data_IF_998880597029
#
_entry.id   IF_998880597029
#
_cell.length_a   1.000
_cell.length_b   1.000
_cell.length_c   1.000
_cell.angle_alpha   90.00
_cell.angle_beta   90.00
_cell.angle_gamma   90.00
#
_symmetry.space_group_name_H-M   'P 1'
#
loop_
_entity.id
_entity.type
_entity.pdbx_description
1 polymer ?
#
# COMPACT_ATOMS: atom_id res chain seq x y z
N UNK A 1 12.99 12.92 -12.03
CA UNK A 1 11.63 13.32 -12.74
C UNK A 1 11.93 12.89 -14.40
N UNK A 2 10.78 11.75 -14.57
CA UNK A 2 10.72 10.31 -15.07
C UNK A 2 10.80 10.42 -16.70
N UNK A 3 10.07 12.05 -16.68
CA UNK A 3 9.80 12.46 -18.31
C UNK A 3 11.15 12.40 -19.13
N UNK A 4 12.19 12.71 -18.42
CA UNK A 4 13.99 12.95 -19.56
C UNK A 4 14.20 11.81 -19.14
N UNK A 5 14.08 11.00 -18.64
CA UNK A 5 14.76 9.18 -19.05
C UNK A 5 14.70 9.11 -20.78
N UNK A 6 15.88 8.79 -21.17
CA UNK A 6 15.78 8.40 -22.93
C UNK A 6 14.77 7.41 -22.63
N UNK A 7 13.97 6.99 -24.16
CA UNK A 7 13.38 5.79 -24.33
C UNK A 7 11.87 5.74 -23.33
N UNK A 8 11.53 6.49 -22.47
CA UNK A 8 10.26 6.19 -21.75
C UNK A 8 9.47 6.53 -22.72
N UNK A 9 9.16 7.75 -23.22
CA UNK A 9 7.99 8.42 -24.17
C UNK A 9 7.86 7.16 -24.66
N UNK A 10 8.81 6.25 -25.67
CA UNK A 10 8.35 5.58 -26.59
C UNK A 10 7.81 3.66 -26.06
N UNK A 11 8.25 3.93 -25.19
CA UNK A 11 7.85 2.73 -24.05
C UNK A 11 6.04 2.80 -23.80
N UNK A 12 6.15 4.19 -23.23
CA UNK A 12 4.70 4.74 -22.80
C UNK A 12 3.66 4.67 -24.05
N UNK A 13 4.06 5.01 -25.12
CA UNK A 13 3.16 4.96 -26.53
C UNK A 13 3.04 3.27 -26.61
N UNK A 14 4.03 2.84 -26.84
CA UNK A 14 3.97 1.28 -27.01
C UNK A 14 2.85 0.70 -26.38
N UNK A 15 2.97 0.61 -25.01
CA UNK A 15 2.15 0.37 -23.97
C UNK A 15 0.67 0.70 -24.14
N UNK A 16 1.09 2.37 -24.51
CA UNK A 16 -0.76 2.46 -24.82
C UNK A 16 -1.27 2.17 -26.03
N UNK A 17 -0.60 1.66 -26.97
CA UNK A 17 -1.18 1.10 -28.23
C UNK A 17 -1.68 -0.38 -28.01
N UNK A 18 -0.79 -1.45 -27.07
CA UNK A 18 -0.95 -2.30 -27.01
C UNK A 18 -2.46 -2.47 -26.17
N UNK A 19 -3.09 -1.74 -25.06
CA UNK A 19 -3.84 -1.29 -24.14
C UNK A 19 -5.00 -0.95 -25.17
N UNK A 20 -4.78 -0.01 -26.29
CA UNK A 20 -6.11 0.55 -27.08
C UNK A 20 -6.52 -0.02 -28.30
N UNK A 21 -5.61 -1.45 -28.18
CA UNK A 21 -6.16 -2.29 -29.36
C UNK A 21 -7.28 -3.41 -28.66
N UNK A 22 -6.95 -4.02 -27.21
CA UNK A 22 -7.50 -4.80 -26.77
C UNK A 22 -8.33 -4.07 -26.12
N UNK A 23 -8.44 -2.47 -25.78
CA UNK A 23 -9.28 -2.32 -24.89
C UNK A 23 -10.66 -1.84 -25.81
N UNK A 24 -10.05 -1.21 -27.13
CA UNK A 24 -10.80 -1.05 -28.06
C UNK A 24 -12.18 -1.59 -28.81
N UNK A 25 -11.64 -3.37 -28.51
CA UNK A 25 -12.44 -3.92 -28.48
C UNK A 25 -13.37 -4.54 -27.63
N UNK A 26 -12.71 -4.76 -26.20
CA UNK A 26 -13.78 -4.19 -24.86
C UNK A 26 -14.93 -3.29 -24.89
N UNK A 27 -14.48 -1.90 -25.07
CA UNK A 27 -15.33 -0.82 -25.13
C UNK A 27 -16.62 -1.16 -26.19
N UNK A 28 -16.17 -0.83 -27.59
CA UNK A 28 -17.16 -1.31 -28.57
C UNK A 28 -17.94 -2.50 -28.01
N UNK A 29 -17.57 -3.74 -27.38
CA UNK A 29 -18.81 -4.64 -27.51
C UNK A 29 -19.30 -4.16 -25.81
N UNK A 30 -18.96 -4.20 -24.83
CA UNK A 30 -19.12 -2.78 -23.74
C UNK A 30 -20.76 -2.13 -23.98
N UNK A 31 -20.64 -1.45 -24.86
CA UNK A 31 -21.34 -0.47 -25.46
C UNK A 31 -22.27 -0.96 -26.47
N UNK A 32 -21.96 -2.43 -27.24
CA UNK A 32 -22.91 -2.77 -27.78
C UNK A 32 -24.21 -3.54 -27.10
N UNK A 33 -23.59 -4.21 -26.13
CA UNK A 33 -24.43 -4.62 -25.06
C UNK A 33 -25.17 -3.52 -24.40
N UNK A 34 -24.63 -2.36 -23.88
CA UNK A 34 -25.28 -1.33 -23.75
C UNK A 34 -26.38 -0.78 -24.20
N UNK A 35 -26.55 -0.48 -25.33
CA UNK A 35 -27.27 -0.52 -26.60
C UNK A 35 -28.65 -1.02 -26.68
N UNK A 36 -28.55 -2.89 -26.23
CA UNK A 36 -29.34 -3.81 -25.75
C UNK A 36 -30.61 -3.48 -24.81
N UNK A 37 -30.01 -2.84 -23.49
CA UNK A 37 -30.14 -2.64 -22.15
C UNK A 37 -31.03 -1.74 -22.98
N UNK A 38 -30.31 -0.63 -22.98
CA UNK A 38 -31.12 0.70 -23.94
C UNK A 38 -32.38 0.71 -24.26
N UNK A 39 -32.60 -0.28 -25.46
CA UNK A 39 -33.57 -0.69 -26.23
C UNK A 39 -34.13 -1.29 -25.23
N UNK A 40 -34.43 -2.65 -24.45
CA UNK A 40 -35.55 -3.04 -23.72
C UNK A 40 -36.18 -1.75 -22.64
N UNK A 41 -34.91 -0.79 -21.98
CA UNK A 41 -35.41 -0.19 -20.86
C UNK A 41 -36.67 1.05 -21.76
N UNK A 42 -36.37 1.43 -22.90
CA UNK A 42 -37.27 2.42 -24.02
C UNK A 42 -38.44 1.48 -24.19
N UNK A 43 -38.50 0.11 -24.76
CA UNK A 43 -39.69 -0.55 -25.23
C UNK A 43 -40.57 -0.82 -23.72
N UNK A 44 -39.84 -0.80 -22.72
CA UNK A 44 -40.54 -0.93 -21.12
C UNK A 44 -41.24 0.25 -21.04
N UNK A 45 -40.53 1.44 -21.53
CA UNK A 45 -41.15 2.97 -21.28
C UNK A 45 -41.72 2.88 -22.07
N UNK A 46 -42.55 2.53 -23.24
CA UNK A 46 -43.74 3.06 -24.38
C UNK A 46 -44.80 1.58 -23.60
N UNK A 47 -44.76 0.44 -23.44
CA UNK A 47 -46.06 -0.21 -23.37
C UNK A 47 -45.27 -1.55 -22.07
N UNK A 48 -45.73 -2.08 -21.44
CA UNK A 48 -45.66 -3.65 -20.75
C UNK A 48 -45.28 -4.50 -21.69
N UNK A 49 -44.28 -4.89 -20.67
CA UNK A 49 -43.34 -6.09 -21.51
C UNK A 49 -44.14 -7.57 -21.80
N UNK A 50 -43.87 -8.15 -22.17
CA UNK A 50 -44.43 -9.97 -22.45
C UNK A 50 -43.30 -10.39 -21.23
N UNK A 51 -43.63 -11.95 -20.91
CA UNK A 51 -42.66 -12.38 -20.24
C UNK A 51 -41.71 -13.21 -20.81
N UNK A 52 -41.46 -13.22 -21.99
CA UNK A 52 -40.32 -13.89 -23.16
C UNK A 52 -39.40 -12.09 -23.19
N UNK A 53 -40.44 -11.36 -23.35
CA UNK A 53 -39.42 -9.78 -23.38
C UNK A 53 -38.70 -9.80 -22.01
N UNK A 54 -39.09 -9.64 -21.03
CA UNK A 54 -38.63 -9.84 -19.51
C UNK A 54 -37.60 -10.55 -19.60
N UNK A 55 -37.34 -11.24 -20.08
CA UNK A 55 -36.67 -12.47 -20.01
C UNK A 55 -35.12 -12.12 -21.01
N UNK A 56 -35.74 -11.44 -22.18
CA UNK A 56 -34.69 -10.79 -22.87
C UNK A 56 -33.86 -9.75 -22.47
N UNK A 57 -34.37 -8.98 -22.04
CA UNK A 57 -34.33 -7.92 -21.38
C UNK A 57 -33.47 -8.19 -20.05
N UNK A 58 -33.76 -9.05 -19.42
CA UNK A 58 -32.80 -9.56 -18.09
C UNK A 58 -31.35 -10.78 -18.65
N UNK A 59 -31.80 -11.01 -19.91
CA UNK A 59 -30.27 -11.46 -20.69
C UNK A 59 -29.37 -10.72 -20.85
N UNK A 60 -29.69 -9.22 -21.41
CA UNK A 60 -29.13 -8.12 -21.92
C UNK A 60 -28.43 -7.36 -21.02
N UNK A 61 -29.10 -7.29 -19.66
CA UNK A 61 -28.51 -6.90 -18.30
C UNK A 61 -27.45 -8.04 -17.85
N UNK A 62 -27.71 -8.93 -17.88
CA UNK A 62 -26.49 -9.82 -17.59
C UNK A 62 -25.47 -9.42 -18.42
N UNK A 63 -25.80 -10.10 -20.12
CA UNK A 63 -24.89 -9.24 -21.09
C UNK A 63 -23.75 -8.25 -20.61
N UNK A 64 -24.30 -7.10 -20.34
CA UNK A 64 -23.95 -5.81 -19.95
C UNK A 64 -23.07 -6.28 -18.88
N UNK A 65 -23.59 -7.02 -17.44
CA UNK A 65 -22.78 -6.90 -16.23
C UNK A 65 -21.15 -7.95 -16.44
N UNK A 66 -21.28 -8.77 -17.42
CA UNK A 66 -20.38 -9.69 -17.78
C UNK A 66 -19.24 -8.38 -18.31
N UNK A 67 -19.35 -7.75 -19.32
CA UNK A 67 -18.30 -6.90 -19.94
C UNK A 67 -17.73 -5.88 -18.93
N UNK A 68 -18.55 -5.35 -18.13
CA UNK A 68 -18.52 -4.50 -17.16
C UNK A 68 -17.12 -5.14 -16.34
N UNK A 69 -17.71 -6.66 -15.69
CA UNK A 69 -17.23 -7.27 -14.95
C UNK A 69 -15.24 -7.45 -15.72
N UNK A 70 -15.13 -8.05 -16.90
CA UNK A 70 -14.41 -7.95 -17.77
C UNK A 70 -13.63 -6.65 -17.79
N UNK A 71 -13.87 -5.89 -17.87
CA UNK A 71 -13.35 -4.18 -17.88
C UNK A 71 -12.88 -4.37 -16.32
N UNK A 72 -13.15 -4.28 -15.41
CA UNK A 72 -12.27 -4.64 -14.11
C UNK A 72 -11.77 -5.41 -13.94
N UNK A 73 -12.04 -6.17 -14.28
CA UNK A 73 -10.54 -7.66 -14.20
C UNK A 73 -9.31 -6.98 -15.05
N UNK A 74 -9.35 -6.61 -16.28
CA UNK A 74 -8.65 -6.34 -17.00
C UNK A 74 -7.82 -5.21 -16.89
N UNK A 75 -8.64 -3.93 -15.83
CA UNK A 75 -7.69 -2.94 -15.08
C UNK A 75 -7.10 -3.42 -14.07
N UNK A 76 -7.59 -3.96 -12.94
CA UNK A 76 -6.63 -4.98 -11.70
C UNK A 76 -5.65 -5.65 -12.81
N UNK A 77 -5.85 -6.62 -13.35
CA UNK A 77 -4.21 -6.98 -13.85
C UNK A 77 -3.58 -6.22 -14.48
N UNK A 78 -3.85 -4.68 -15.11
CA UNK A 78 -2.90 -3.94 -16.09
C UNK A 78 -2.54 -2.80 -14.93
N UNK A 79 -2.73 -2.79 -13.62
CA UNK A 79 -2.67 -2.09 -12.68
C UNK A 79 -1.25 -2.36 -11.90
N UNK A 80 -1.58 -4.20 -11.71
CA UNK A 80 -0.77 -5.04 -11.52
C UNK A 80 0.64 -5.08 -12.31
N UNK A 81 0.26 -5.45 -13.42
CA UNK A 81 1.31 -5.50 -14.49
C UNK A 81 2.07 -4.27 -14.26
N UNK A 82 1.39 -3.44 -14.39
CA UNK A 82 2.63 -2.09 -14.29
C UNK A 82 2.98 -1.49 -12.90
N UNK A 83 2.72 -1.83 -11.68
CA UNK A 83 3.21 -1.82 -10.06
C UNK A 83 4.35 -3.10 -9.93
N UNK A 84 4.24 -3.82 -10.60
CA UNK A 84 5.62 -5.29 -11.04
C UNK A 84 6.52 -4.25 -11.85
N UNK A 85 6.15 -3.51 -12.81
CA UNK A 85 7.47 -4.01 -13.64
C UNK A 85 8.01 -2.23 -12.88
N UNK A 86 7.30 -1.24 -12.88
CA UNK A 86 7.81 -0.25 -12.52
C UNK A 86 8.18 -0.35 -10.31
N UNK A 87 7.74 -1.09 -10.06
CA UNK A 87 8.12 -1.72 -8.46
C UNK A 87 9.71 -1.85 -8.09
N UNK A 88 9.92 -2.52 -9.35
CA UNK A 88 11.34 -3.59 -9.36
C UNK A 88 12.46 -1.91 -9.89
N UNK A 89 11.81 -0.76 -10.33
CA UNK A 89 12.42 -0.02 -10.60
C UNK A 89 12.33 0.87 -9.64
N UNK A 90 11.72 1.10 -8.75
CA UNK A 90 11.05 1.82 -7.19
C UNK A 90 12.07 1.21 -6.37
N UNK A 91 12.98 0.17 -5.97
CA UNK A 91 13.95 -0.37 -4.99
C UNK A 91 14.32 0.54 -4.34
N UNK A 92 15.10 1.65 -4.83
CA UNK A 92 16.04 2.95 -4.75
C UNK A 92 14.96 4.22 -3.82
N UNK A 93 14.16 4.60 -4.20
CA UNK A 93 12.95 5.39 -3.39
C UNK A 93 12.67 4.55 -2.19
N UNK A 94 12.27 3.15 -1.59
CA UNK A 94 12.22 2.73 -0.55
C UNK A 94 12.98 2.56 0.38
N UNK A 95 14.39 2.48 -0.64
CA UNK A 95 15.35 1.79 0.37
C UNK A 95 15.87 3.45 0.56
N UNK A 96 15.81 4.35 0.15
CA UNK A 96 16.27 5.69 0.98
C UNK A 96 14.83 5.94 1.96
N UNK A 97 14.23 5.79 2.10
CA UNK A 97 13.09 6.33 2.64
C UNK A 97 13.25 5.53 4.08
N UNK A 98 13.02 3.72 4.14
CA UNK A 98 13.79 3.39 5.24
C UNK A 98 14.81 3.60 5.45
N UNK A 99 16.08 3.71 4.85
CA UNK A 99 17.47 4.45 5.29
C UNK A 99 17.55 5.51 6.18
N UNK A 100 16.37 6.80 5.96
CA UNK A 100 16.04 7.82 6.40
C UNK A 100 15.45 7.62 8.06
N UNK A 101 14.32 6.88 7.54
CA UNK A 101 13.60 6.71 9.03
C UNK A 101 14.96 5.82 10.08
N UNK A 102 15.80 4.55 9.76
CA UNK A 102 16.92 4.45 10.20
C UNK A 102 17.58 5.10 11.11
N UNK A 103 18.03 6.06 10.41
CA UNK A 103 18.82 7.26 10.70
C UNK A 103 18.26 8.38 11.65
N UNK A 104 16.75 8.70 11.49
CA UNK A 104 16.26 8.98 12.14
C UNK A 104 15.73 8.13 13.87
N UNK A 105 16.06 7.17 13.59
CA UNK A 105 15.48 6.97 14.62
C UNK A 105 16.85 5.49 15.60
N UNK A 106 18.05 5.80 14.90
CA UNK A 106 18.84 4.96 15.49
C UNK A 106 19.60 6.14 16.53
N UNK A 107 19.96 6.01 17.38
CA UNK A 107 20.55 6.80 18.71
C UNK A 107 22.04 6.49 18.67
N UNK A 108 22.69 6.77 18.44
CA UNK A 108 24.14 6.96 18.40
C UNK A 108 24.79 6.90 19.25
N UNK A 109 24.88 8.23 20.48
CA UNK A 109 25.24 8.44 21.06
C UNK A 109 24.41 9.07 22.16
N UNK A 110 24.80 8.83 23.37
CA UNK A 110 23.83 9.60 24.88
C UNK A 110 24.91 10.57 25.69
N UNK A 111 24.58 11.20 26.22
CA UNK A 111 25.29 12.30 27.14
C UNK A 111 24.28 12.11 28.52
N UNK A 112 25.72 11.26 29.11
CA UNK A 112 25.07 11.34 31.00
C UNK A 112 25.92 11.53 31.54
N UNK A 113 25.82 13.18 32.15
CA UNK A 113 26.80 13.24 33.57
C UNK A 113 27.82 14.15 33.11
N UNK A 114 27.45 14.80 31.25
CA UNK A 114 28.84 15.54 30.73
C UNK A 114 29.99 14.12 29.59
N UNK A 115 29.24 12.97 30.33
CA UNK A 115 30.17 12.04 29.16
C UNK A 115 29.30 11.35 28.16
N UNK A 116 29.85 11.54 26.96
CA UNK A 116 29.72 10.95 26.03
C UNK A 116 29.52 9.18 25.67
N UNK A 117 28.81 8.79 25.88
CA UNK A 117 28.29 6.77 26.15
C UNK A 117 27.87 6.70 24.39
N UNK A 118 28.49 5.98 23.42
CA UNK A 118 28.58 5.07 22.25
C UNK A 118 28.85 4.39 21.95
N UNK A 119 28.51 3.27 22.94
CA UNK A 119 28.57 1.92 23.14
C UNK A 119 26.91 1.48 23.43
N UNK A 120 26.00 0.60 22.66
CA UNK A 120 24.92 0.15 23.12
C UNK A 120 24.66 -0.31 24.45
N UNK A 121 25.47 -0.71 24.84
CA UNK A 121 25.60 -1.46 26.35
C UNK A 121 26.17 -0.41 27.45
N UNK A 122 26.87 0.59 27.05
CA UNK A 122 27.40 1.55 27.70
C UNK A 122 26.76 2.59 28.44
N UNK A 123 25.64 2.98 26.90
CA UNK A 123 24.48 4.19 27.18
C UNK A 123 23.11 3.30 27.84
N UNK A 124 22.86 2.38 27.91
CA UNK A 124 21.75 1.81 28.46
C UNK A 124 22.40 1.37 30.00
N UNK A 125 23.28 1.00 30.24
CA UNK A 125 23.83 0.66 32.35
C UNK A 125 23.50 2.38 32.44
N UNK A 126 23.93 3.64 31.93
CA UNK A 126 24.76 4.69 32.33
C UNK A 126 22.92 5.34 32.15
N UNK A 127 22.11 5.21 31.59
CA UNK A 127 20.65 5.49 31.41
C UNK A 127 20.32 4.59 32.97
N UNK A 128 20.07 3.34 32.82
CA UNK A 128 19.42 2.55 34.18
C UNK A 128 20.11 2.88 35.30
N UNK A 129 21.44 3.74 35.75
CA UNK A 129 21.93 3.95 36.59
C UNK A 129 21.81 5.62 37.13
N UNK A 130 21.82 6.26 36.05
CA UNK A 130 20.96 7.91 35.88
C UNK A 130 19.40 7.50 36.26
N UNK A 131 18.42 6.83 35.99
CA UNK A 131 17.28 6.87 36.20
C UNK A 131 17.10 6.23 37.83
N UNK A 132 17.99 4.95 38.00
CA UNK A 132 17.96 4.56 39.27
C UNK A 132 18.42 5.38 40.10
N UNK A 133 19.27 6.51 40.35
CA UNK A 133 19.69 7.23 41.23
C UNK A 133 18.66 8.88 41.05
N UNK A 134 18.10 9.21 39.83
CA UNK A 134 17.05 9.95 40.00
C UNK A 134 15.98 10.02 40.47
N UNK A 135 15.49 8.87 40.81
CA UNK A 135 14.26 7.86 41.43
C UNK A 135 14.86 7.97 42.94
N UNK A 136 15.80 6.90 43.30
CA UNK A 136 16.04 7.07 44.71
C UNK A 136 16.52 8.30 44.93
N UNK A 137 16.44 9.70 44.85
CA UNK A 137 17.06 10.73 45.21
C UNK A 137 15.77 11.67 44.75
N UNK A 138 14.73 11.00 44.13
CA UNK A 138 13.54 12.32 43.84
C UNK A 138 11.93 12.06 45.22
N UNK A 139 12.82 10.36 45.82
CA UNK A 139 11.64 9.30 46.79
C UNK A 139 12.25 9.14 48.10
N UNK A 140 13.75 9.91 48.68
CA UNK A 140 13.83 9.87 49.72
C UNK A 140 13.64 8.60 50.77
N UNK A 141 13.80 7.19 50.70
CA UNK A 141 14.08 6.03 50.59
C UNK A 141 15.16 5.22 51.03
N UNK A 142 15.49 5.86 52.38
CA UNK A 142 16.69 5.54 53.26
C UNK A 142 15.85 4.18 53.59
N UNK A 143 16.08 2.60 53.26
CA UNK A 143 15.85 1.66 53.61
C UNK A 143 15.14 0.92 53.17
N UNK A 144 15.48 -0.15 52.08
CA UNK A 144 15.04 -1.87 52.62
C UNK A 144 16.02 -2.45 51.22
N UNK A 145 17.10 -2.84 51.22
CA UNK A 145 17.80 -3.97 50.65
C UNK A 145 18.98 -4.34 51.75
N UNK A 146 19.14 -4.57 52.63
CA UNK A 146 19.95 -5.07 53.31
C UNK A 146 19.39 -6.67 53.87
N UNK A 147 20.48 -7.59 53.09
CA UNK A 147 20.21 -8.83 53.52
C UNK A 147 19.72 -9.66 52.08
N UNK A 148 20.85 -9.51 51.41
CA UNK A 148 20.89 -11.70 50.74
C UNK A 148 22.33 -11.31 50.33
N UNK A 149 23.50 -11.54 51.44
CA UNK A 149 24.65 -11.97 51.78
C UNK A 149 24.56 -13.59 51.76
N UNK A 150 25.29 -14.40 51.45
CA UNK A 150 25.46 -15.85 51.84
C UNK A 150 24.37 -16.47 51.85
N UNK A 151 24.77 -17.80 51.16
CA UNK A 151 25.09 -19.18 51.20
C UNK A 151 25.38 -20.18 50.03
N UNK A 152 27.08 -20.13 50.06
CA UNK A 152 27.49 -20.82 49.23
C UNK A 152 27.73 -22.36 50.00
N UNK A 153 26.87 -23.41 48.85
CA UNK A 153 27.68 -24.74 49.23
C UNK A 153 27.53 -25.21 47.58
#
# INVERSE_FOLDING_TARGET
>A
MWLKVEGFKDLLRSWWQGISEVFGNLESNKLAALQQVDYWDQVESERRLSEEEFSRKKEAKEGYAKWVKLEEIHWRQLSRELWLREGDKNTGYFHRMANAHRRRHTMERVKISGAWLSEEHAVWTGLVERLSSVINGRLGVEGRYRGIKSESD
#
